data_IF_308512879941
#
_entry.id   IF_308512879941
#
_cell.length_a   1.000
_cell.length_b   1.000
_cell.length_c   1.000
_cell.angle_alpha   90.00
_cell.angle_beta   90.00
_cell.angle_gamma   90.00
#
_symmetry.space_group_name_H-M   'P 1'
#
loop_
_entity.id
_entity.type
_entity.pdbx_description
1 polymer ?
#
# COMPACT_ATOMS: atom_id res chain seq x y z
N UNK A 1 32.22 -25.75 17.65
CA UNK A 1 32.06 -24.66 17.13
C UNK A 1 31.03 -23.96 17.23
N UNK A 2 30.44 -22.47 18.03
CA UNK A 2 29.29 -22.08 18.63
C UNK A 2 28.01 -22.43 17.55
N UNK A 3 27.23 -23.22 18.42
CA UNK A 3 25.80 -23.07 17.77
C UNK A 3 24.98 -21.94 17.47
N UNK A 4 24.74 -21.53 16.30
CA UNK A 4 24.82 -20.32 15.91
C UNK A 4 22.68 -20.24 16.05
N UNK A 5 21.98 -18.61 16.00
CA UNK A 5 20.79 -19.00 16.15
C UNK A 5 20.24 -19.82 14.92
N UNK A 6 20.68 -19.83 13.57
CA UNK A 6 20.20 -21.39 12.59
C UNK A 6 20.37 -22.44 12.83
N UNK A 7 21.35 -23.02 13.21
CA UNK A 7 21.71 -24.68 13.92
C UNK A 7 20.19 -24.76 14.88
N UNK A 8 20.23 -23.63 15.50
CA UNK A 8 19.28 -24.64 16.55
C UNK A 8 18.03 -24.93 16.11
N UNK A 9 17.85 -23.49 14.99
CA UNK A 9 16.20 -23.76 14.11
C UNK A 9 16.13 -24.54 13.54
N UNK A 10 17.33 -25.08 12.71
CA UNK A 10 17.24 -26.08 11.92
C UNK A 10 16.89 -27.22 12.35
N UNK A 11 17.68 -27.48 13.85
CA UNK A 11 17.68 -28.91 14.21
C UNK A 11 15.73 -29.20 15.00
N UNK A 12 15.78 -27.62 15.20
CA UNK A 12 14.05 -28.08 15.51
C UNK A 12 12.78 -28.45 14.38
N UNK A 13 13.38 -28.15 13.26
CA UNK A 13 12.67 -28.07 11.79
C UNK A 13 12.97 -29.67 11.33
N UNK A 14 14.13 -30.46 11.87
CA UNK A 14 14.62 -31.54 11.42
C UNK A 14 13.71 -32.33 12.40
N UNK A 15 13.73 -32.69 13.76
CA UNK A 15 13.03 -33.12 14.56
C UNK A 15 11.21 -32.95 14.05
N UNK A 16 11.26 -32.05 13.80
CA UNK A 16 9.50 -31.41 12.79
C UNK A 16 9.10 -32.46 11.86
N UNK A 17 9.93 -32.51 10.66
CA UNK A 17 9.56 -33.35 9.55
C UNK A 17 10.03 -34.47 9.55
N UNK A 18 11.14 -34.79 10.64
CA UNK A 18 11.35 -36.50 10.69
C UNK A 18 10.31 -37.39 10.17
N UNK A 19 9.03 -37.08 10.93
CA UNK A 19 8.34 -38.57 10.09
C UNK A 19 7.90 -38.63 8.81
N UNK A 20 8.27 -37.42 7.71
CA UNK A 20 7.87 -37.21 6.28
C UNK A 20 9.22 -37.36 5.67
N UNK A 21 10.09 -37.44 5.73
CA UNK A 21 11.52 -37.73 5.13
C UNK A 21 11.70 -39.20 4.59
N UNK A 22 11.79 -40.05 5.44
CA UNK A 22 11.35 -41.20 5.01
C UNK A 22 10.01 -42.13 4.13
N UNK A 23 9.16 -40.96 3.71
CA UNK A 23 7.82 -41.12 3.09
C UNK A 23 7.49 -40.96 1.97
N UNK A 24 7.70 -41.79 1.13
CA UNK A 24 7.19 -41.46 -0.33
C UNK A 24 5.76 -41.60 -0.62
N UNK A 25 4.72 -42.04 0.15
CA UNK A 25 3.54 -41.88 -0.14
C UNK A 25 2.66 -40.79 0.99
N UNK A 26 2.89 -40.63 2.50
CA UNK A 26 2.45 -39.74 3.03
C UNK A 26 3.01 -38.43 2.43
N UNK A 27 2.22 -37.44 2.27
CA UNK A 27 2.35 -35.77 1.81
C UNK A 27 2.97 -35.00 3.11
N UNK A 28 3.45 -34.38 3.53
CA UNK A 28 4.16 -33.97 4.15
C UNK A 28 2.46 -32.80 4.83
N UNK A 29 1.75 -32.60 6.12
CA UNK A 29 1.36 -31.35 6.28
C UNK A 29 1.72 -30.50 6.30
N UNK A 30 2.49 -29.64 5.49
CA UNK A 30 2.99 -28.40 5.55
C UNK A 30 2.42 -27.32 4.02
N UNK A 31 1.92 -26.37 4.31
CA UNK A 31 1.43 -25.44 3.48
C UNK A 31 3.13 -25.34 2.58
N UNK A 32 2.70 -24.69 1.37
CA UNK A 32 3.62 -23.92 0.90
C UNK A 32 4.69 -22.91 1.61
N UNK A 33 3.75 -22.11 2.21
CA UNK A 33 4.79 -20.96 2.46
C UNK A 33 5.41 -21.55 3.92
N UNK A 34 4.97 -22.80 4.31
CA UNK A 34 5.65 -23.39 5.68
C UNK A 34 6.77 -23.80 5.06
N UNK A 35 7.02 -24.36 3.48
CA UNK A 35 7.79 -24.95 2.58
C UNK A 35 9.34 -24.23 2.97
N UNK A 36 8.92 -23.21 1.95
CA UNK A 36 9.45 -21.90 1.45
C UNK A 36 10.36 -21.57 2.98
N UNK A 37 9.35 -21.52 3.98
CA UNK A 37 10.31 -20.93 5.15
C UNK A 37 11.29 -21.67 5.55
N UNK A 38 10.94 -23.37 5.41
CA UNK A 38 11.91 -24.24 6.15
C UNK A 38 13.41 -24.22 5.04
N UNK A 39 12.54 -24.53 3.64
CA UNK A 39 13.72 -24.59 3.12
C UNK A 39 14.81 -23.37 3.44
N UNK A 40 13.93 -22.17 3.25
CA UNK A 40 15.42 -20.68 3.73
C UNK A 40 16.36 -21.22 4.74
N UNK A 41 15.53 -21.60 5.70
CA UNK A 41 16.29 -22.31 7.36
C UNK A 41 17.22 -22.75 6.68
N UNK A 42 16.91 -24.08 6.30
CA UNK A 42 17.81 -25.55 6.58
C UNK A 42 18.13 -26.05 5.14
N UNK A 43 18.48 -24.96 3.75
CA UNK A 43 18.86 -24.41 2.75
C UNK A 43 20.43 -24.14 3.14
N UNK A 44 21.34 -24.97 2.17
CA UNK A 44 23.49 -24.25 2.68
C UNK A 44 22.77 -23.22 2.05
N UNK A 45 22.24 -22.40 1.34
CA UNK A 45 22.27 -21.25 0.59
C UNK A 45 22.17 -19.95 1.01
N UNK A 46 23.19 -18.45 1.26
CA UNK A 46 22.36 -17.59 1.58
C UNK A 46 21.02 -16.92 1.48
N UNK A 47 21.07 -16.98 0.16
CA UNK A 47 19.90 -16.47 -0.33
C UNK A 47 19.08 -17.52 -1.29
N UNK A 48 18.00 -17.51 -1.47
CA UNK A 48 17.52 -18.47 -1.64
C UNK A 48 16.30 -18.26 -2.72
N UNK A 49 16.32 -19.21 -3.58
CA UNK A 49 15.30 -18.78 -5.29
C UNK A 49 14.24 -19.91 -5.35
N UNK A 50 13.48 -19.77 -5.80
CA UNK A 50 12.37 -20.86 -6.10
C UNK A 50 13.33 -22.08 -6.66
N UNK A 51 13.96 -22.27 -7.30
CA UNK A 51 15.05 -23.20 -7.84
C UNK A 51 15.56 -24.06 -6.58
N UNK A 52 15.92 -23.14 -5.52
CA UNK A 52 16.50 -23.59 -3.99
C UNK A 52 15.87 -24.26 -3.30
N UNK A 53 14.59 -23.78 -3.56
CA UNK A 53 13.36 -24.37 -2.09
C UNK A 53 12.58 -25.67 -3.06
N UNK A 54 12.77 -25.34 -4.43
CA UNK A 54 12.38 -26.95 -5.11
C UNK A 54 12.99 -27.92 -4.70
N UNK A 55 14.45 -27.73 -4.75
CA UNK A 55 15.54 -28.30 -5.28
C UNK A 55 15.51 -29.30 -3.10
N UNK A 56 14.96 -27.84 -2.39
CA UNK A 56 15.69 -28.69 -1.09
C UNK A 56 14.04 -29.37 -0.61
N UNK A 57 12.90 -29.22 -0.77
CA UNK A 57 11.82 -29.90 -0.85
C UNK A 57 11.95 -31.15 -1.38
N UNK A 58 12.43 -31.59 -2.42
CA UNK A 58 12.08 -32.87 -3.06
C UNK A 58 13.16 -33.76 -2.69
N UNK A 59 14.56 -32.86 -2.55
CA UNK A 59 15.02 -33.87 -1.84
C UNK A 59 15.23 -33.96 -0.34
N UNK A 60 14.70 -33.07 0.29
CA UNK A 60 13.83 -33.81 1.63
C UNK A 60 12.69 -34.73 2.03
N UNK A 61 11.72 -34.07 0.93
CA UNK A 61 10.68 -35.18 1.03
C UNK A 61 10.49 -36.25 -0.42
N UNK A 62 10.43 -37.13 -0.16
CA UNK A 62 10.37 -38.48 -1.00
C UNK A 62 8.75 -38.60 -1.84
N UNK A 63 7.89 -37.63 -0.98
CA UNK A 63 6.58 -37.86 -1.79
C UNK A 63 6.78 -36.06 -2.85
N UNK A 64 7.41 -35.64 -3.05
CA UNK A 64 7.67 -34.52 -3.95
C UNK A 64 8.34 -35.04 -4.58
N UNK A 65 9.68 -35.66 -4.69
CA UNK A 65 10.62 -35.96 -5.80
C UNK A 65 9.63 -37.17 -6.57
N UNK A 66 8.72 -38.42 -5.84
CA UNK A 66 8.22 -38.59 -6.71
C UNK A 66 6.66 -37.83 -7.75
N UNK A 67 6.22 -37.16 -6.95
CA UNK A 67 5.29 -36.46 -7.53
C UNK A 67 5.52 -36.04 -8.74
N UNK A 68 6.96 -34.99 -8.82
CA UNK A 68 8.17 -34.15 -9.91
C UNK A 68 8.14 -35.74 -10.69
N UNK A 69 8.37 -36.24 -10.73
CA UNK A 69 8.79 -37.65 -11.43
C UNK A 69 8.24 -38.37 -12.46
N UNK A 70 6.62 -38.50 -11.91
CA UNK A 70 5.61 -38.72 -12.26
C UNK A 70 5.15 -37.81 -13.17
N UNK A 71 4.69 -36.39 -12.74
CA UNK A 71 4.52 -35.30 -13.74
C UNK A 71 5.72 -35.47 -15.16
N UNK A 72 6.80 -35.15 -14.84
CA UNK A 72 7.76 -35.21 -16.21
C UNK A 72 7.78 -36.61 -16.85
N UNK A 73 7.22 -37.90 -16.36
CA UNK A 73 7.15 -38.92 -17.10
C UNK A 73 5.77 -38.60 -18.31
N UNK A 74 4.50 -38.39 -17.37
CA UNK A 74 3.33 -38.00 -17.91
C UNK A 74 3.29 -37.16 -19.40
N UNK A 75 4.00 -35.59 -18.98
CA UNK A 75 4.38 -34.47 -19.97
C UNK A 75 5.42 -35.75 -20.84
N UNK A 76 5.90 -35.79 -20.93
CA UNK A 76 7.21 -36.41 -21.74
C UNK A 76 6.57 -37.47 -22.89
N UNK A 77 5.52 -38.16 -22.94
CA UNK A 77 4.99 -38.94 -23.34
C UNK A 77 3.48 -38.49 -23.72
N UNK A 78 2.93 -37.52 -23.50
CA UNK A 78 1.58 -36.76 -23.81
C UNK A 78 1.70 -35.86 -24.50
N UNK A 79 3.27 -34.68 -24.71
CA UNK A 79 2.94 -33.76 -25.66
C UNK A 79 3.40 -33.88 -26.64
N UNK A 80 3.07 -33.87 -28.19
CA UNK A 80 3.75 -33.32 -29.54
C UNK A 80 4.79 -32.22 -28.82
N UNK A 81 5.41 -32.20 -30.06
CA UNK A 81 7.47 -31.76 -29.73
C UNK A 81 7.34 -29.71 -29.45
N UNK A 82 6.12 -29.35 -29.72
CA UNK A 82 6.14 -27.81 -29.55
C UNK A 82 5.92 -27.17 -28.27
N UNK A 83 5.82 -28.05 -27.38
CA UNK A 83 5.31 -27.32 -25.36
C UNK A 83 6.59 -27.76 -24.40
N UNK A 84 7.81 -28.15 -24.61
CA UNK A 84 8.67 -28.68 -23.60
C UNK A 84 9.18 -27.77 -22.66
N UNK A 85 8.53 -26.35 -22.93
CA UNK A 85 8.88 -25.30 -21.74
C UNK A 85 7.51 -24.48 -21.54
N UNK A 86 6.58 -25.09 -21.56
CA UNK A 86 5.23 -25.13 -20.42
C UNK A 86 5.52 -25.41 -19.17
N UNK A 87 6.33 -24.03 -18.53
CA UNK A 87 6.76 -24.46 -17.38
C UNK A 87 5.70 -25.45 -16.30
N UNK A 88 6.86 -26.80 -16.00
CA UNK A 88 6.38 -27.93 -15.19
C UNK A 88 6.08 -27.52 -13.97
N UNK A 89 4.48 -27.16 -13.75
CA UNK A 89 3.79 -26.86 -12.56
C UNK A 89 4.31 -27.33 -11.64
N UNK A 90 5.25 -26.62 -10.70
CA UNK A 90 5.77 -26.62 -9.23
C UNK A 90 5.22 -27.61 -8.29
N UNK A 91 6.00 -28.90 -8.35
CA UNK A 91 5.40 -30.44 -7.77
C UNK A 91 4.49 -29.92 -6.16
N UNK A 92 5.54 -28.82 -5.79
CA UNK A 92 4.78 -28.16 -4.75
C UNK A 92 3.75 -26.59 -5.50
N UNK A 93 3.02 -27.05 -5.53
CA UNK A 93 2.13 -26.01 -6.03
C UNK A 93 2.26 -24.49 -5.29
N UNK A 94 2.20 -23.32 -5.92
CA UNK A 94 2.46 -22.11 -5.27
C UNK A 94 3.75 -21.67 -4.93
N UNK A 95 4.85 -22.35 -5.23
CA UNK A 95 6.47 -21.47 -4.67
C UNK A 95 6.21 -20.31 -5.25
N UNK A 96 6.31 -20.22 -6.32
CA UNK A 96 6.62 -18.55 -6.58
C UNK A 96 5.36 -17.89 -6.11
N UNK A 97 4.31 -18.19 -5.75
CA UNK A 97 3.31 -16.97 -5.07
C UNK A 97 3.67 -17.30 -3.74
N UNK A 98 4.65 -17.68 -2.58
CA UNK A 98 4.57 -17.88 -1.64
C UNK A 98 6.01 -17.03 -1.52
N UNK A 99 7.13 -16.88 -2.10
CA UNK A 99 8.11 -16.41 -2.36
C UNK A 99 7.90 -14.69 -1.99
N UNK A 100 6.47 -14.35 -3.34
CA UNK A 100 6.09 -13.19 -3.54
C UNK A 100 5.04 -12.87 -2.86
N UNK A 101 5.07 -13.54 -1.55
CA UNK A 101 4.21 -13.08 -0.22
C UNK A 101 4.84 -12.14 0.92
N UNK A 102 3.72 -11.22 0.85
CA UNK A 102 4.07 -10.10 2.05
C UNK A 102 4.52 -10.81 3.65
N UNK A 103 3.11 -11.61 4.27
CA UNK A 103 3.68 -12.13 5.40
C UNK A 103 4.38 -12.80 5.79
N UNK A 104 5.24 -13.24 4.28
CA UNK A 104 6.94 -14.39 4.80
C UNK A 104 8.06 -13.43 6.24
N UNK A 105 8.89 -14.28 6.10
CA UNK A 105 9.86 -13.69 7.27
C UNK A 105 10.49 -13.64 6.08
N UNK A 106 10.80 -13.02 5.23
CA UNK A 106 11.59 -12.97 3.66
C UNK A 106 11.85 -11.81 3.74
N UNK A 107 13.65 -11.81 3.24
CA UNK A 107 13.98 -9.97 2.64
C UNK A 107 14.13 -10.51 1.30
N UNK A 108 13.70 -9.64 0.41
CA UNK A 108 14.13 -9.51 -1.14
C UNK A 108 15.64 -8.82 -1.15
N UNK A 109 16.38 -9.92 -1.98
CA UNK A 109 17.85 -9.67 -2.24
C UNK A 109 17.93 -9.64 -3.58
N UNK A 110 19.27 -8.40 -4.39
CA UNK A 110 19.04 -8.33 -5.94
C UNK A 110 20.46 -9.00 -5.98
N UNK A 111 20.65 -10.60 -6.53
CA UNK A 111 21.86 -11.25 -7.08
C UNK A 111 22.47 -10.45 -8.51
N UNK A 112 23.48 -9.97 -7.74
CA UNK A 112 24.59 -9.49 -9.35
C UNK A 112 25.01 -10.64 -9.76
N UNK A 113 24.22 -12.13 -10.82
CA UNK A 113 24.83 -12.87 -11.82
C UNK A 113 25.57 -12.05 -12.96
N UNK A 114 27.19 -12.49 -12.91
CA UNK A 114 27.92 -12.36 -14.05
C UNK A 114 27.84 -13.62 -14.87
N UNK A 115 26.93 -13.43 -15.96
CA UNK A 115 27.74 -14.94 -17.27
C UNK A 115 29.09 -15.22 -17.60
N UNK A 116 28.98 -16.18 -18.33
CA UNK A 116 30.49 -16.47 -18.91
C UNK A 116 30.58 -15.72 -19.98
N UNK A 117 29.51 -14.63 -20.85
CA UNK A 117 30.14 -13.44 -21.18
C UNK A 117 30.43 -12.26 -20.92
N UNK A 118 30.41 -12.16 -19.54
CA UNK A 118 30.53 -10.57 -18.69
C UNK A 118 29.15 -10.27 -18.92
N UNK A 119 27.93 -10.19 -18.94
CA UNK A 119 26.64 -10.08 -19.08
C UNK A 119 26.37 -9.99 -17.24
N UNK A 120 25.59 -8.81 -16.86
CA UNK A 120 25.42 -8.75 -15.36
C UNK A 120 23.89 -8.94 -15.66
N UNK A 121 23.70 -9.63 -14.92
CA UNK A 121 21.82 -9.89 -14.83
C UNK A 121 21.60 -9.96 -13.41
N UNK A 122 20.28 -9.67 -13.33
CA UNK A 122 19.76 -9.48 -11.52
C UNK A 122 18.95 -10.37 -11.40
N UNK A 123 19.28 -11.46 -10.66
CA UNK A 123 18.29 -12.48 -10.08
C UNK A 123 17.95 -12.15 -8.89
N UNK A 124 16.33 -11.80 -8.98
CA UNK A 124 15.80 -11.78 -7.03
C UNK A 124 16.32 -13.17 -6.18
N UNK A 125 16.48 -12.70 -5.08
CA UNK A 125 16.77 -13.62 -4.49
C UNK A 125 16.02 -13.55 -2.97
N UNK A 126 15.75 -14.46 -1.91
CA UNK A 126 15.17 -14.06 -0.95
C UNK A 126 16.06 -14.65 0.17
N UNK A 127 16.32 -13.84 1.36
CA UNK A 127 17.22 -13.92 2.58
C UNK A 127 15.70 -14.24 3.87
N UNK A 128 15.88 -14.96 5.10
CA UNK A 128 15.28 -15.96 5.94
C UNK A 128 15.48 -14.47 6.93
N UNK A 129 14.63 -14.15 7.68
CA UNK A 129 14.91 -13.29 9.44
C UNK A 129 14.47 -14.78 9.98
N UNK A 130 15.92 -15.17 10.84
CA UNK A 130 15.73 -15.82 11.28
C UNK A 130 14.72 -16.21 12.59
N UNK A 131 14.61 -15.20 13.34
CA UNK A 131 13.78 -14.76 14.56
C UNK A 131 12.22 -14.81 14.17
N UNK A 132 11.77 -14.13 12.85
CA UNK A 132 10.61 -14.01 12.42
C UNK A 132 10.39 -15.03 12.02
N UNK A 133 11.26 -16.58 11.55
CA UNK A 133 10.74 -17.29 10.86
C UNK A 133 10.48 -18.65 11.80
N UNK A 134 11.07 -18.27 13.22
CA UNK A 134 11.01 -19.17 14.23
C UNK A 134 9.22 -18.64 14.67
N UNK A 135 9.11 -17.17 14.94
CA UNK A 135 7.43 -17.34 15.20
C UNK A 135 6.74 -17.60 13.75
N UNK A 136 7.09 -17.23 12.51
CA UNK A 136 5.85 -18.17 11.41
C UNK A 136 5.79 -19.37 11.75
N UNK A 137 7.24 -19.82 11.77
CA UNK A 137 7.02 -22.00 11.91
C UNK A 137 6.47 -22.13 13.14
N UNK A 138 5.86 -21.12 14.03
CA UNK A 138 5.30 -21.66 15.62
C UNK A 138 4.18 -22.98 15.25
N UNK A 139 3.36 -23.00 14.64
CA UNK A 139 2.35 -23.80 13.75
C UNK A 139 2.59 -25.25 14.05
N UNK A 140 3.91 -25.67 13.37
CA UNK A 140 5.04 -26.55 13.30
C UNK A 140 5.65 -27.06 14.69
N UNK A 141 6.47 -25.81 15.14
CA UNK A 141 7.58 -26.28 16.33
C UNK A 141 7.54 -26.09 17.52
N UNK A 142 6.01 -25.30 17.97
CA UNK A 142 4.78 -25.24 19.06
C UNK A 142 4.00 -26.08 19.02
N UNK A 143 3.74 -26.92 20.44
CA UNK A 143 2.25 -27.33 20.59
C UNK A 143 1.13 -26.16 20.36
N UNK A 144 -0.15 -26.91 19.67
CA UNK A 144 -1.04 -25.68 19.74
C UNK A 144 -1.50 -25.31 21.03
N UNK A 145 -1.25 -23.67 21.17
CA UNK A 145 -1.86 -23.25 22.83
C UNK A 145 -2.79 -23.18 22.81
N UNK A 146 -3.51 -23.28 24.11
CA UNK A 146 -4.99 -23.76 24.25
C UNK A 146 -5.51 -22.24 24.71
N UNK A 147 -6.62 -22.07 25.17
CA UNK A 147 -7.15 -21.21 25.04
C UNK A 147 -7.44 -19.52 24.24
N UNK A 148 -8.08 -18.38 24.07
CA UNK A 148 -7.95 -17.71 23.60
C UNK A 148 -7.51 -16.19 24.13
N UNK A 149 -6.43 -15.63 23.00
CA UNK A 149 -5.85 -14.69 23.17
C UNK A 149 -6.78 -13.20 23.45
N UNK A 150 -6.34 -12.33 24.59
CA UNK A 150 -7.68 -11.21 24.69
C UNK A 150 -6.95 -10.10 24.45
N UNK A 151 -7.06 -10.42 23.13
CA UNK A 151 -6.05 -8.74 22.81
C UNK A 151 -6.72 -7.51 23.29
N UNK A 152 -8.30 -7.72 23.15
CA UNK A 152 -8.44 -5.96 23.84
C UNK A 152 -8.36 -5.91 25.03
N UNK A 153 -7.59 -7.11 26.28
CA UNK A 153 -6.80 -6.98 27.37
C UNK A 153 -5.48 -6.26 27.61
N UNK A 154 -5.04 -6.21 26.42
CA UNK A 154 -3.53 -5.67 26.14
C UNK A 154 -3.83 -4.21 26.12
N UNK A 155 -2.19 -3.19 27.05
CA UNK A 155 -2.76 -1.75 27.62
C UNK A 155 -2.67 -1.36 25.62
N UNK A 156 -3.10 -0.21 25.55
CA UNK A 156 -3.31 0.69 23.98
C UNK A 156 -2.10 0.65 23.30
N UNK A 157 -1.22 1.17 23.92
CA UNK A 157 0.57 0.68 23.34
C UNK A 157 0.85 -0.27 22.70
N UNK A 158 0.48 -1.79 23.30
CA UNK A 158 0.78 -2.57 22.62
C UNK A 158 -0.22 -3.07 21.76
N UNK A 159 -1.48 -2.78 21.46
CA UNK A 159 -2.71 -2.96 20.50
C UNK A 159 -2.35 -2.09 19.02
N UNK A 160 -1.91 -0.49 19.57
CA UNK A 160 -1.54 -0.02 18.73
C UNK A 160 0.06 -0.15 18.10
N UNK A 161 0.94 -0.56 18.58
CA UNK A 161 2.06 -1.46 17.98
C UNK A 161 1.91 -2.46 16.77
N UNK A 162 0.86 -3.53 17.13
CA UNK A 162 0.13 -4.47 16.42
C UNK A 162 -0.80 -3.73 15.24
N UNK A 163 -1.57 -3.20 15.86
CA UNK A 163 -2.36 -2.23 14.13
C UNK A 163 -0.61 -1.46 13.71
N UNK A 164 0.04 -0.59 13.79
CA UNK A 164 0.72 -0.72 12.91
C UNK A 164 1.95 -1.43 12.01
N UNK A 165 2.09 -3.00 12.64
CA UNK A 165 2.69 -3.84 12.05
C UNK A 165 1.55 -4.57 11.35
N UNK A 166 0.47 -4.48 11.64
CA UNK A 166 -1.02 -5.17 10.46
C UNK A 166 -1.36 -4.61 9.40
N UNK A 167 -1.18 -2.73 9.84
CA UNK A 167 -2.28 -1.76 9.04
C UNK A 167 -0.87 -1.12 7.97
N UNK A 168 0.42 -0.89 8.53
CA UNK A 168 1.74 -0.17 7.64
C UNK A 168 1.77 -0.40 6.72
N UNK A 169 1.62 -0.93 6.02
CA UNK A 169 2.57 -1.28 4.59
C UNK A 169 4.10 -0.54 4.66
N UNK A 170 5.33 -0.90 3.56
CA UNK A 170 6.45 -0.20 2.89
C UNK A 170 6.11 1.02 3.16
N UNK A 171 7.27 2.07 3.01
CA UNK A 171 7.25 3.20 3.21
C UNK A 171 6.73 4.02 1.61
N UNK A 172 6.81 2.86 0.77
CA UNK A 172 6.54 3.05 -1.18
C UNK A 172 4.68 3.07 -0.82
N UNK A 173 4.54 2.11 0.11
CA UNK A 173 3.34 2.40 -0.09
C UNK A 173 2.58 1.22 -0.55
N UNK A 174 1.50 0.65 -1.08
CA UNK A 174 0.71 0.08 -2.20
C UNK A 174 0.30 0.31 -3.36
N UNK A 175 0.55 0.07 -4.18
CA UNK A 175 -0.64 -0.50 -5.42
C UNK A 175 -1.99 -0.75 -5.24
N UNK A 176 -2.92 0.11 -5.53
CA UNK A 176 -4.72 -0.64 -5.13
C UNK A 176 -4.50 -1.18 -7.27
N UNK A 177 -4.78 -1.97 -6.84
CA UNK A 177 -5.58 -2.67 -8.30
C UNK A 177 -6.85 -2.95 -8.56
N UNK A 178 -7.69 -2.81 -9.32
CA UNK A 178 -8.95 -3.44 -9.30
C UNK A 178 -9.32 -4.74 -10.38
N UNK A 179 -8.76 -5.89 -10.38
CA UNK A 179 -8.73 -6.79 -11.30
C UNK A 179 -9.90 -8.06 -10.43
N UNK A 180 -10.76 -8.79 -11.53
CA UNK A 180 -12.04 -9.42 -11.45
C UNK A 180 -12.58 -9.18 -9.71
N UNK A 181 -13.14 -8.16 -9.69
CA UNK A 181 -13.26 -7.56 -8.60
C UNK A 181 -12.70 -8.20 -7.13
N UNK A 182 -11.51 -8.38 -7.32
CA UNK A 182 -10.68 -8.24 -6.04
C UNK A 182 -9.67 -6.74 -6.05
N UNK A 183 -9.08 -6.88 -5.29
CA UNK A 183 -8.44 -5.65 -4.47
C UNK A 183 -7.06 -5.98 -4.04
N UNK A 184 -6.24 -5.68 -4.86
CA UNK A 184 -4.50 -6.46 -4.19
C UNK A 184 -3.78 -5.26 -4.23
N UNK A 185 -2.91 -5.76 -3.07
CA UNK A 185 -2.09 -4.52 -2.30
C UNK A 185 -0.96 -4.98 -3.45
N UNK A 186 -0.09 -4.14 -4.05
CA UNK A 186 1.24 -4.76 -4.81
C UNK A 186 2.19 -3.92 -3.47
N UNK A 187 3.05 -4.65 -2.58
CA UNK A 187 3.94 -3.96 -2.00
C UNK A 187 5.38 -3.77 -3.02
N UNK A 188 5.84 -2.74 -3.06
CA UNK A 188 7.33 -2.56 -4.11
C UNK A 188 8.16 -2.36 -2.94
N UNK A 189 9.04 -3.16 -2.17
CA UNK A 189 10.36 -3.00 -2.11
C UNK A 189 11.14 -2.80 -2.88
N UNK A 190 11.88 -1.62 -3.04
CA UNK A 190 12.64 -1.05 -3.93
C UNK A 190 13.92 -0.58 -3.01
N UNK A 191 14.95 -1.45 -2.65
CA UNK A 191 16.50 -0.71 -2.60
C UNK A 191 16.42 0.11 -4.01
N UNK A 192 16.09 1.02 -3.52
CA UNK A 192 16.43 2.63 -4.61
C UNK A 192 17.70 2.87 -5.54
N UNK A 193 17.73 1.72 -6.22
CA UNK A 193 18.88 1.25 -7.23
C UNK A 193 18.94 2.89 -8.25
N UNK A 194 19.19 3.53 -7.86
CA UNK A 194 19.92 4.92 -8.58
C UNK A 194 19.48 5.28 -10.28
N UNK A 195 18.63 5.06 -10.49
CA UNK A 195 18.02 4.53 -12.37
C UNK A 195 19.16 5.63 -13.08
N UNK A 196 20.21 6.60 -12.87
CA UNK A 196 20.94 7.32 -13.42
C UNK A 196 21.93 6.59 -14.13
N UNK A 197 21.51 5.45 -14.50
CA UNK A 197 22.67 4.15 -14.95
C UNK A 197 22.28 3.84 -16.14
N UNK A 198 20.65 3.43 -16.70
CA UNK A 198 20.43 3.38 -17.94
C UNK A 198 19.67 4.52 -18.84
N UNK A 199 20.30 5.50 -19.64
CA UNK A 199 19.99 6.39 -20.65
C UNK A 199 19.80 5.22 -21.91
N UNK A 200 19.85 4.34 -21.92
CA UNK A 200 19.68 3.32 -23.14
C UNK A 200 18.32 3.04 -23.03
N UNK A 201 17.81 3.74 -23.46
CA UNK A 201 15.76 3.22 -23.85
C UNK A 201 15.82 2.23 -24.38
N UNK A 202 14.96 1.30 -24.22
CA UNK A 202 14.78 0.31 -24.29
C UNK A 202 13.52 -1.13 -23.65
N UNK A 203 14.81 -1.89 -22.95
CA UNK A 203 13.66 -2.73 -22.07
C UNK A 203 14.86 -2.98 -20.75
N UNK A 204 15.01 -2.17 -20.02
CA UNK A 204 15.22 -1.75 -18.65
C UNK A 204 13.99 -2.41 -17.93
N UNK A 205 13.91 -3.99 -17.79
CA UNK A 205 13.13 -4.48 -17.46
C UNK A 205 13.54 -4.33 -15.64
N UNK A 206 12.91 -3.14 -15.10
CA UNK A 206 13.56 -3.42 -13.43
C UNK A 206 13.08 -5.01 -13.12
N UNK A 207 13.38 -5.87 -13.03
CA UNK A 207 12.78 -6.81 -12.01
C UNK A 207 12.32 -6.57 -10.22
N UNK A 208 11.38 -5.65 -10.21
CA UNK A 208 10.49 -5.40 -9.25
C UNK A 208 9.97 -6.68 -8.55
N UNK A 209 10.70 -7.43 -7.80
CA UNK A 209 10.09 -8.36 -7.14
C UNK A 209 8.40 -7.80 -6.39
N UNK A 210 7.31 -8.23 -6.81
CA UNK A 210 6.53 -7.75 -6.20
C UNK A 210 5.82 -8.32 -5.13
N UNK A 211 5.79 -7.69 -4.15
CA UNK A 211 5.46 -8.89 -3.03
C UNK A 211 3.94 -8.23 -2.79
N UNK A 212 3.17 -9.77 -3.05
CA UNK A 212 1.92 -9.76 -3.01
C UNK A 212 1.20 -9.80 -1.73
N UNK A 213 0.73 -8.31 -1.23
CA UNK A 213 0.03 -8.34 0.17
C UNK A 213 -1.38 -9.28 0.66
N UNK A 214 -1.71 -9.48 1.59
CA UNK A 214 -2.82 -9.89 1.30
C UNK A 214 -3.92 -9.44 0.82
N UNK A 215 -5.19 -10.19 0.43
CA UNK A 215 -6.14 -9.89 -0.17
C UNK A 215 -6.96 -8.51 0.41
N UNK A 216 -6.99 -7.19 0.40
CA UNK A 216 -7.21 -6.06 1.47
C UNK A 216 -8.58 -6.75 1.93
N UNK A 217 -9.45 -7.49 1.33
CA UNK A 217 -11.13 -7.49 1.90
C UNK A 217 -10.43 -8.25 3.51
N UNK A 218 -9.80 -9.20 3.47
CA UNK A 218 -9.47 -9.80 4.49
C UNK A 218 -8.19 -8.51 5.76
N UNK A 219 -7.36 -7.99 5.29
CA UNK A 219 -6.88 -7.14 6.01
C UNK A 219 -8.03 -5.93 6.65
N UNK A 220 -9.06 -5.47 5.58
CA UNK A 220 -10.23 -4.66 6.00
C UNK A 220 -10.90 -5.10 6.88
N UNK A 221 -11.24 -6.45 7.13
CA UNK A 221 -11.69 -7.12 7.65
C UNK A 221 -11.53 -7.38 9.15
N UNK A 222 -10.51 -7.34 9.77
CA UNK A 222 -9.90 -6.96 10.85
C UNK A 222 -10.57 -5.59 11.06
N UNK A 223 -10.47 -4.31 10.24
CA UNK A 223 -11.99 -3.36 11.16
C UNK A 223 -13.05 -3.33 11.16
N UNK A 224 -13.42 -4.40 10.32
CA UNK A 224 -14.89 -4.75 10.97
C UNK A 224 -15.09 -5.63 11.90
N UNK A 225 -14.10 -6.02 12.73
CA UNK A 225 -14.47 -6.71 14.19
C UNK A 225 -15.18 -6.41 15.17
N UNK A 226 -14.79 -5.02 15.58
CA UNK A 226 -15.49 -4.07 16.68
C UNK A 226 -15.15 -2.87 16.50
N UNK A 227 -16.22 -2.23 17.23
CA UNK A 227 -15.89 -0.87 17.27
C UNK A 227 -14.29 0.08 17.50
N UNK A 228 -14.14 -0.74 18.79
CA UNK A 228 -12.58 -0.13 18.87
C UNK A 228 -11.78 -0.45 18.38
N UNK A 229 -11.72 -1.73 17.60
CA UNK A 229 -10.62 -1.77 16.77
C UNK A 229 -10.71 -1.17 15.52
N UNK A 230 -11.89 -0.85 15.28
CA UNK A 230 -12.30 -0.01 14.00
C UNK A 230 -11.28 1.59 14.34
N UNK A 231 -12.04 2.05 15.69
CA UNK A 231 -11.57 3.59 15.97
C UNK A 231 -9.77 3.67 16.34
N UNK A 232 -9.72 2.75 16.52
CA UNK A 232 -7.93 2.43 16.96
C UNK A 232 -7.13 2.64 15.79
N UNK A 233 -7.61 1.91 15.00
CA UNK A 233 -6.65 1.02 14.20
C UNK A 233 -7.34 1.46 12.11
N UNK A 234 -8.06 2.16 12.19
CA UNK A 234 -8.24 2.68 10.72
C UNK A 234 -7.66 4.15 10.18
N UNK A 235 -7.07 4.83 11.07
CA UNK A 235 -6.15 6.05 10.87
C UNK A 235 -4.79 5.11 10.22
N UNK A 236 -4.40 4.05 10.90
CA UNK A 236 -3.03 3.63 10.34
C UNK A 236 -3.01 3.09 9.12
N UNK A 237 -3.86 2.46 8.46
CA UNK A 237 -4.44 2.18 7.40
C UNK A 237 -4.72 3.63 6.49
N UNK A 238 -5.68 4.19 6.77
CA UNK A 238 -6.25 5.22 5.37
C UNK A 238 -5.14 6.36 5.64
N UNK A 239 -4.48 6.50 6.58
CA UNK A 239 -3.56 7.76 7.22
C UNK A 239 -2.38 7.90 6.61
N UNK A 240 -1.61 6.49 7.38
CA UNK A 240 -0.47 6.42 7.63
C UNK A 240 0.86 6.17 6.33
N UNK A 241 -0.08 5.13 5.70
CA UNK A 241 0.33 4.40 4.45
C UNK A 241 0.44 5.44 3.35
N UNK A 242 0.75 4.89 2.36
CA UNK A 242 0.76 5.83 1.05
C UNK A 242 -0.19 4.65 0.08
N UNK A 243 -1.42 5.33 -0.69
CA UNK A 243 -1.80 4.60 -1.64
C UNK A 243 -1.95 4.90 -2.94
N UNK A 244 -0.77 4.09 -3.82
CA UNK A 244 -0.83 4.24 -4.79
C UNK A 244 -2.41 3.64 -5.67
N UNK A 245 -2.47 4.62 -6.84
CA UNK A 245 -3.25 3.68 -8.21
C UNK A 245 -2.55 4.54 -9.66
N UNK A 246 -2.00 2.87 -10.05
CA UNK A 246 -1.33 2.84 -11.86
C UNK A 246 -2.75 3.17 -12.45
N UNK A 247 -4.06 3.26 -12.46
CA UNK A 247 -4.93 3.34 -12.98
C UNK A 247 -5.96 4.76 -12.75
N UNK A 248 -6.17 5.70 -13.46
CA UNK A 248 -7.53 6.20 -13.07
C UNK A 248 -8.91 5.85 -12.59
N UNK A 249 -9.43 4.83 -13.07
CA UNK A 249 -10.64 4.30 -13.32
C UNK A 249 -10.74 3.52 -11.79
N UNK A 250 -9.42 2.46 -11.46
CA UNK A 250 -9.47 2.53 -10.35
C UNK A 250 -9.09 3.14 -9.18
N UNK A 251 -8.88 4.18 -9.08
CA UNK A 251 -8.88 5.40 -8.18
C UNK A 251 -10.13 5.83 -7.97
N UNK A 252 -10.86 6.09 -9.36
CA UNK A 252 -12.18 6.60 -9.21
C UNK A 252 -13.59 5.33 -8.80
N UNK A 253 -13.18 4.32 -8.88
CA UNK A 253 -14.21 3.08 -8.56
C UNK A 253 -13.62 3.38 -6.46
N UNK A 254 -12.24 3.34 -6.43
CA UNK A 254 -11.85 2.92 -5.04
C UNK A 254 -13.11 4.78 -4.36
N UNK A 255 -12.31 5.72 -4.59
CA UNK A 255 -12.95 6.90 -3.99
C UNK A 255 -14.14 6.95 -3.94
N UNK A 256 -14.87 6.58 -5.14
CA UNK A 256 -16.38 6.47 -4.94
C UNK A 256 -17.25 5.77 -4.20
N UNK A 257 -16.31 4.70 -3.38
CA UNK A 257 -17.03 3.56 -2.76
C UNK A 257 -16.80 3.46 -1.27
N UNK A 258 -15.74 4.31 -0.62
CA UNK A 258 -15.08 4.56 0.35
C UNK A 258 -16.41 5.90 1.15
N UNK A 259 -16.91 4.52 2.54
CA UNK A 259 -17.36 5.84 3.43
C UNK A 259 -16.91 7.00 3.44
N UNK A 260 -17.28 8.58 3.99
CA UNK A 260 -17.12 9.63 4.35
C UNK A 260 -16.03 9.34 5.43
N UNK A 261 -16.31 9.18 6.35
CA UNK A 261 -15.76 9.04 7.44
C UNK A 261 -13.92 8.24 7.60
N UNK A 262 -13.74 7.10 6.50
CA UNK A 262 -12.75 6.72 5.98
C UNK A 262 -12.20 7.65 5.24
N UNK A 263 -12.50 8.31 4.15
CA UNK A 263 -12.35 9.13 3.38
C UNK A 263 -11.57 10.69 4.10
N UNK A 264 -12.11 11.13 5.05
CA UNK A 264 -11.62 12.10 5.61
C UNK A 264 -10.01 11.90 6.56
N UNK A 265 -9.95 10.09 6.71
CA UNK A 265 -8.17 10.01 7.29
C UNK A 265 -7.52 9.65 6.09
N UNK A 266 -7.70 9.60 5.17
CA UNK A 266 -7.20 9.43 3.90
C UNK A 266 -5.93 10.85 3.78
N UNK A 267 -4.77 9.59 4.23
CA UNK A 267 -3.68 10.81 4.64
C UNK A 267 -2.57 11.11 2.96
N UNK A 268 -1.56 9.93 2.34
CA UNK A 268 -1.08 9.92 1.52
C UNK A 268 -1.52 9.39 0.44
N UNK A 269 -1.71 10.12 -1.06
CA UNK A 269 -2.02 9.52 -2.21
C UNK A 269 -1.40 9.69 -3.42
N UNK A 270 -1.58 8.83 -4.48
CA UNK A 270 -0.16 8.41 -4.93
C UNK A 270 -1.01 8.21 -6.64
N UNK A 271 -0.94 9.04 -7.78
CA UNK A 271 -1.71 9.04 -9.11
C UNK A 271 -0.92 8.95 -9.94
N UNK A 272 -1.42 7.93 -11.37
CA UNK A 272 -0.17 8.09 -12.26
C UNK A 272 -1.21 8.30 -13.10
N UNK A 273 -0.91 9.36 -13.81
CA UNK A 273 -1.43 10.30 -14.74
C UNK A 273 -1.33 9.73 -15.93
N UNK A 274 -1.78 8.29 -16.43
CA UNK A 274 -2.18 8.41 -17.55
C UNK A 274 -3.34 9.09 -18.51
N UNK A 275 -3.56 8.91 -20.10
CA UNK A 275 -4.29 9.48 -20.81
C UNK A 275 -5.96 8.46 -20.36
N UNK A 276 -6.68 9.28 -19.94
CA UNK A 276 -7.87 8.77 -19.90
C UNK A 276 -8.69 8.32 -20.80
N UNK A 277 -9.19 6.82 -20.82
CA UNK A 277 -9.76 6.43 -21.30
C UNK A 277 -11.75 7.08 -21.33
N UNK A 278 -12.68 6.94 -22.47
CA UNK A 278 -13.52 7.95 -22.90
C UNK A 278 -14.71 7.88 -21.42
N UNK A 279 -14.56 6.94 -21.02
CA UNK A 279 -15.80 6.18 -19.90
C UNK A 279 -15.03 7.02 -18.50
N UNK A 280 -14.34 6.25 -18.00
CA UNK A 280 -13.68 6.78 -16.84
C UNK A 280 -13.34 8.40 -16.29
N UNK A 281 -13.39 9.21 -17.13
CA UNK A 281 -13.41 10.39 -16.98
C UNK A 281 -14.55 11.18 -15.76
N UNK A 282 -16.04 10.87 -16.34
CA UNK A 282 -17.13 11.34 -15.10
C UNK A 282 -16.65 10.67 -13.86
N UNK A 283 -16.58 9.67 -13.54
CA UNK A 283 -16.30 8.75 -12.40
C UNK A 283 -14.61 9.73 -11.47
N UNK A 284 -13.79 9.76 -12.64
CA UNK A 284 -12.61 10.36 -12.10
C UNK A 284 -12.86 11.47 -11.48
N UNK A 285 -13.46 12.70 -11.95
CA UNK A 285 -14.26 14.09 -11.84
C UNK A 285 -15.01 13.78 -10.77
N UNK A 286 -15.91 12.61 -10.50
CA UNK A 286 -16.52 12.42 -8.91
C UNK A 286 -15.90 12.25 -7.51
N UNK A 287 -14.45 11.32 -8.07
CA UNK A 287 -13.77 10.95 -7.29
C UNK A 287 -13.06 12.05 -6.38
N UNK A 288 -12.06 12.98 -7.40
CA UNK A 288 -11.43 14.37 -7.07
C UNK A 288 -12.46 15.15 -6.31
N UNK A 289 -13.81 15.04 -6.90
CA UNK A 289 -14.62 16.25 -5.65
C UNK A 289 -14.77 15.48 -4.38
N UNK A 290 -14.94 14.44 -4.27
CA UNK A 290 -14.84 13.86 -3.04
C UNK A 290 -13.71 14.15 -1.73
N UNK A 291 -12.73 14.05 -3.19
CA UNK A 291 -11.13 14.47 -2.23
C UNK A 291 -10.98 16.10 -2.34
N UNK A 292 -12.25 16.78 -2.03
CA UNK A 292 -12.71 18.14 -1.79
C UNK A 292 -13.05 17.94 -0.97
N UNK A 293 -14.09 18.77 0.00
CA UNK A 293 -14.85 18.40 1.07
C UNK A 293 -14.30 17.53 2.58
N UNK A 294 -12.80 16.63 2.06
CA UNK A 294 -12.15 15.67 2.85
C UNK A 294 -11.22 16.86 3.65
N UNK A 295 -10.61 16.28 4.95
CA UNK A 295 -9.73 16.93 5.50
C UNK A 295 -8.22 16.95 4.30
N UNK A 296 -7.06 18.26 5.07
CA UNK A 296 -6.02 17.97 4.26
C UNK A 296 -5.43 16.94 4.03
N UNK A 297 -4.75 16.43 2.95
CA UNK A 297 -3.90 15.20 2.54
C UNK A 297 -2.49 15.70 3.35
N UNK A 298 -1.78 14.79 3.59
CA UNK A 298 -0.33 14.90 4.23
C UNK A 298 0.06 15.14 2.73
N UNK A 299 -0.02 14.37 1.68
CA UNK A 299 0.79 13.95 0.78
C UNK A 299 -0.19 13.95 -0.24
N UNK A 300 0.31 14.43 -1.83
CA UNK A 300 -0.06 14.27 -3.39
C UNK A 300 0.47 14.42 -3.76
N UNK A 301 0.77 13.15 -4.42
CA UNK A 301 1.83 12.60 -5.62
C UNK A 301 1.30 12.17 -6.88
N UNK A 302 1.71 13.37 -7.85
CA UNK A 302 1.21 12.66 -9.11
C UNK A 302 2.13 12.31 -10.04
N UNK A 303 2.31 11.33 -10.79
CA UNK A 303 3.22 10.66 -11.86
C UNK A 303 2.63 10.92 -12.99
N UNK A 304 3.42 11.38 -13.73
CA UNK A 304 2.79 12.13 -15.47
C UNK A 304 3.64 11.34 -16.40
N UNK A 305 2.84 10.25 -16.83
CA UNK A 305 3.13 9.36 -18.05
C UNK A 305 2.41 9.66 -19.50
N UNK A 306 2.86 10.95 -20.24
CA UNK A 306 2.50 10.82 -21.69
C UNK A 306 3.29 11.31 -22.81
N UNK A 307 3.76 11.11 -23.57
CA UNK A 307 4.57 11.18 -24.34
C UNK A 307 3.83 12.02 -25.43
N UNK A 308 4.84 13.29 -25.64
CA UNK A 308 4.33 14.22 -27.15
C UNK A 308 2.85 14.64 -26.50
N UNK A 309 2.57 15.50 -25.43
CA UNK A 309 1.42 16.02 -25.32
C UNK A 309 0.14 15.27 -26.06
N UNK A 310 -0.16 13.80 -25.67
CA UNK A 310 -1.52 13.29 -26.51
C UNK A 310 -2.76 14.02 -25.61
N UNK A 311 -2.41 14.21 -24.28
CA UNK A 311 -3.58 14.84 -23.72
C UNK A 311 -3.87 16.17 -24.36
N UNK A 312 -3.43 16.72 -25.26
CA UNK A 312 -3.75 18.25 -26.37
C UNK A 312 -4.52 17.29 -27.32
N UNK A 313 -4.33 16.27 -27.70
CA UNK A 313 -4.42 15.90 -29.33
C UNK A 313 -5.68 14.92 -28.62
N UNK A 314 -6.27 14.86 -27.84
CA UNK A 314 -7.53 14.20 -26.83
C UNK A 314 -8.87 14.00 -28.57
N UNK A 315 -9.14 13.08 -28.71
CA UNK A 315 -10.41 13.23 -29.82
C UNK A 315 -11.31 14.36 -29.29
N UNK A 316 -12.09 14.42 -30.33
CA UNK A 316 -13.66 15.89 -30.21
C UNK A 316 -14.54 14.66 -29.96
N UNK A 317 -14.88 13.33 -29.22
CA UNK A 317 -15.61 12.09 -28.42
C UNK A 317 -15.32 12.70 -27.43
N UNK A 318 -14.07 11.92 -26.48
CA UNK A 318 -13.39 12.44 -25.26
C UNK A 318 -13.89 14.05 -24.50
N UNK A 319 -13.41 14.87 -25.30
CA UNK A 319 -14.10 16.25 -25.01
C UNK A 319 -15.87 16.69 -24.76
N UNK A 320 -16.22 15.98 -25.58
CA UNK A 320 -17.87 16.05 -25.41
C UNK A 320 -18.09 15.24 -24.13
N UNK A 321 -17.60 13.97 -23.71
CA UNK A 321 -17.71 13.31 -22.68
C UNK A 321 -17.49 14.01 -21.41
N UNK A 322 -16.44 14.95 -21.43
CA UNK A 322 -15.73 16.06 -20.29
C UNK A 322 -16.45 17.17 -20.33
N UNK A 323 -17.77 17.48 -20.62
CA UNK A 323 -18.61 18.08 -21.18
C UNK A 323 -18.11 19.41 -21.50
N UNK A 324 -17.09 19.60 -22.30
CA UNK A 324 -16.58 20.58 -23.34
C UNK A 324 -17.37 20.45 -24.47
N UNK A 325 -18.41 21.67 -24.64
CA UNK A 325 -19.13 21.96 -25.44
C UNK A 325 -18.66 22.21 -27.22
N UNK A 326 -17.60 23.08 -26.87
CA UNK A 326 -16.52 23.41 -28.09
C UNK A 326 -15.79 22.36 -28.44
N UNK A 327 -15.71 22.36 -30.20
CA UNK A 327 -15.17 21.56 -30.87
C UNK A 327 -13.40 21.66 -31.08
N UNK A 328 -13.25 22.42 -30.92
CA UNK A 328 -11.68 22.81 -30.62
C UNK A 328 -10.70 22.29 -30.03
N UNK A 329 -9.00 22.00 -30.28
CA UNK A 329 -8.30 21.44 -29.44
C UNK A 329 -8.30 21.91 -28.28
N UNK A 330 -7.71 21.14 -27.49
CA UNK A 330 -7.08 22.22 -26.05
C UNK A 330 -5.53 22.30 -26.48
N UNK A 331 -5.62 23.87 -26.01
CA UNK A 331 -4.60 24.74 -26.33
C UNK A 331 -3.34 24.87 -24.84
N UNK A 332 -3.80 24.50 -23.85
CA UNK A 332 -3.77 24.84 -22.46
C UNK A 332 -3.97 23.67 -21.61
N UNK A 333 -3.19 23.16 -20.56
CA UNK A 333 -3.69 22.53 -19.47
C UNK A 333 -5.01 22.93 -18.58
N UNK A 334 -4.84 24.30 -18.43
CA UNK A 334 -6.18 25.36 -17.52
C UNK A 334 -7.78 24.68 -18.30
N UNK A 335 -7.68 24.11 -19.48
CA UNK A 335 -9.31 23.82 -20.58
C UNK A 335 -9.35 22.80 -20.20
N UNK A 336 -8.50 21.70 -19.38
CA UNK A 336 -9.11 20.34 -19.43
C UNK A 336 -9.39 20.09 -17.76
N UNK A 337 -11.34 20.08 -17.82
CA UNK A 337 -11.19 20.03 -15.85
C UNK A 337 -10.69 19.12 -15.14
N UNK A 338 -10.26 17.97 -15.51
CA UNK A 338 -9.71 17.25 -14.62
C UNK A 338 -8.26 17.66 -13.87
N UNK A 339 -7.55 18.69 -14.68
CA UNK A 339 -6.76 19.31 -14.31
C UNK A 339 -6.81 20.64 -13.36
N UNK A 340 -8.40 20.91 -13.22
CA UNK A 340 -8.53 22.05 -12.37
C UNK A 340 -9.35 20.90 -11.37
N UNK A 341 -9.60 20.23 -11.30
CA UNK A 341 -9.95 19.55 -9.90
C UNK A 341 -9.07 19.29 -9.66
N UNK A 342 -7.82 18.39 -10.12
CA UNK A 342 -6.72 18.20 -9.28
C UNK A 342 -5.70 19.24 -9.08
N UNK A 343 -5.70 20.28 -9.37
CA UNK A 343 -5.65 21.86 -8.20
C UNK A 343 -5.98 22.26 -7.62
N UNK A 344 -7.54 21.71 -7.20
CA UNK A 344 -8.02 21.91 -6.30
C UNK A 344 -8.04 20.65 -4.90
N UNK A 345 -7.85 19.77 -5.34
CA UNK A 345 -6.81 18.45 -4.68
C UNK A 345 -5.61 18.99 -4.03
N UNK A 346 -4.53 19.25 -4.75
CA UNK A 346 -3.57 19.68 -4.85
C UNK A 346 -3.26 20.99 -3.92
N UNK A 347 -4.02 21.88 -4.00
CA UNK A 347 -4.24 23.28 -2.82
C UNK A 347 -4.15 22.58 -1.76
N UNK A 348 -5.21 21.81 -1.33
CA UNK A 348 -5.30 20.82 0.02
C UNK A 348 -4.22 20.09 0.73
N UNK A 349 -3.49 19.39 -0.13
CA UNK A 349 -2.11 18.78 0.09
C UNK A 349 -1.05 19.55 0.61
N UNK A 350 -0.63 19.24 1.93
CA UNK A 350 0.31 20.01 2.36
C UNK A 350 1.43 19.29 1.84
N UNK A 351 1.85 18.43 1.17
CA UNK A 351 3.35 18.09 0.38
C UNK A 351 2.39 17.78 -0.93
N UNK A 352 3.00 18.70 -2.27
CA UNK A 352 2.54 18.31 -3.49
C UNK A 352 3.96 17.63 -4.06
N UNK A 353 4.11 16.57 -4.39
CA UNK A 353 5.06 15.90 -5.59
C UNK A 353 4.54 15.96 -6.76
N UNK A 354 5.46 16.10 -7.70
CA UNK A 354 4.95 16.09 -9.23
C UNK A 354 6.21 15.36 -9.41
N UNK A 355 6.17 13.71 -10.19
CA UNK A 355 7.25 13.28 -11.23
C UNK A 355 6.81 13.01 -12.64
N UNK A 356 7.88 12.72 -13.21
CA UNK A 356 8.00 12.74 -14.82
C UNK A 356 9.00 11.61 -15.55
N UNK A 357 8.54 10.83 -15.79
CA UNK A 357 9.55 9.71 -16.38
C UNK A 357 9.73 9.49 -17.28
N UNK A 358 10.86 10.21 -17.56
CA UNK A 358 11.32 10.39 -19.28
C UNK A 358 11.24 11.80 -19.89
N UNK A 359 10.45 12.70 -19.55
CA UNK A 359 9.86 13.74 -20.34
C UNK A 359 8.62 15.09 -19.26
N UNK A 360 10.01 16.23 -19.42
CA UNK A 360 9.64 17.17 -18.38
C UNK A 360 7.66 17.58 -18.78
N UNK A 361 6.98 17.17 -18.07
CA UNK A 361 5.67 17.83 -17.97
C UNK A 361 5.52 19.33 -17.60
N UNK A 362 6.29 20.52 -17.67
CA UNK A 362 6.19 21.31 -17.18
C UNK A 362 5.22 22.44 -17.20
N UNK A 363 4.47 22.09 -18.06
CA UNK A 363 3.49 23.35 -18.53
C UNK A 363 2.24 22.09 -16.92
N UNK A 364 2.39 21.10 -17.12
CA UNK A 364 0.91 20.74 -16.17
C UNK A 364 1.80 20.40 -14.73
N UNK A 365 2.97 20.56 -14.97
CA UNK A 365 3.23 20.92 -13.23
C UNK A 365 3.35 22.49 -12.83
N UNK A 366 3.43 23.24 -13.60
CA UNK A 366 3.60 24.64 -13.78
C UNK A 366 2.19 25.50 -13.63
N UNK A 367 1.34 24.95 -14.20
CA UNK A 367 -0.31 25.12 -13.81
C UNK A 367 -0.39 24.61 -12.24
N UNK A 368 -0.74 23.52 -12.23
CA UNK A 368 -1.10 22.56 -11.14
C UNK A 368 -0.34 23.13 -9.61
N UNK A 369 0.92 23.72 -9.61
CA UNK A 369 1.69 24.35 -8.78
C UNK A 369 0.73 26.04 -8.31
N UNK A 370 0.79 26.86 -9.50
CA UNK A 370 0.63 27.98 -9.64
C UNK A 370 -1.07 28.32 -9.60
N UNK A 371 -1.91 27.04 -10.04
CA UNK A 371 -3.15 27.01 -9.35
C UNK A 371 -3.48 26.91 -7.85
N UNK A 372 -2.90 25.91 -7.51
CA UNK A 372 -3.00 25.52 -6.28
C UNK A 372 -2.47 26.66 -5.07
N UNK A 373 -1.36 27.16 -5.62
CA UNK A 373 -0.88 28.58 -4.47
C UNK A 373 -1.91 29.63 -4.81
N UNK A 374 -2.42 29.53 -6.06
CA UNK A 374 -3.66 30.96 -5.67
C UNK A 374 -5.08 30.21 -5.16
N UNK A 375 -5.59 29.43 -5.49
CA UNK A 375 -6.15 28.75 -4.74
C UNK A 375 -6.43 29.21 -2.94
N UNK A 376 -5.30 28.42 -2.45
CA UNK A 376 -4.77 28.76 -1.27
C UNK A 376 -4.27 30.40 -0.62
N UNK A 377 -4.11 30.62 -1.61
CA UNK A 377 -4.12 32.53 -1.27
C UNK A 377 -5.24 33.10 -0.81
N UNK A 378 -6.38 32.37 -2.01
CA UNK A 378 -7.75 33.13 -2.05
C UNK A 378 -8.36 32.27 -0.72
N UNK A 379 -8.52 31.36 0.00
CA UNK A 379 -8.36 30.24 1.06
C UNK A 379 -8.06 31.55 2.44
N UNK A 380 -6.90 31.88 2.19
CA UNK A 380 -6.21 32.24 3.54
C UNK A 380 -6.78 33.85 3.54
N UNK A 381 -7.20 34.83 2.46
CA UNK A 381 -7.58 36.04 2.26
C UNK A 381 -9.26 35.89 2.91
N UNK A 382 -9.79 34.77 2.50
CA UNK A 382 -11.19 34.98 3.10
C UNK A 382 -11.47 34.21 4.36
N UNK A 383 -10.60 33.49 4.92
CA UNK A 383 -10.38 33.67 6.57
C UNK A 383 -9.82 34.73 7.08
N UNK A 384 -9.15 35.27 6.81
CA UNK A 384 -8.89 36.66 7.43
C UNK A 384 -10.00 37.78 7.39
N UNK A 385 -10.36 37.90 5.91
CA UNK A 385 -11.59 38.89 5.83
C UNK A 385 -13.01 38.32 6.55
N UNK A 386 -13.05 37.19 6.76
CA UNK A 386 -14.13 36.31 8.01
C UNK A 386 -13.74 37.04 9.48
N UNK A 387 -12.62 37.07 10.00
CA UNK A 387 -12.08 36.79 11.17
C UNK A 387 -12.40 38.46 11.34
N UNK A 388 -11.97 39.28 10.12
CA UNK A 388 -11.85 41.24 10.71
C UNK A 388 -13.40 41.34 10.87
N UNK A 389 -14.39 40.43 9.94
CA UNK A 389 -15.89 41.32 10.00
C UNK A 389 -16.17 40.80 11.51
N UNK A 390 -15.67 39.21 11.80
CA UNK A 390 -16.17 39.16 13.11
C UNK A 390 -15.56 39.67 14.05
N UNK A 391 -14.50 40.64 14.04
CA UNK A 391 -14.16 41.38 15.07
C UNK A 391 -14.73 42.67 15.01
N UNK A 392 -14.84 43.13 14.16
CA UNK A 392 -15.81 44.31 13.43
C UNK A 392 -17.03 44.33 14.63
N UNK A 393 -17.89 43.20 14.04
CA UNK A 393 -19.12 43.21 14.75
C UNK A 393 -18.78 42.62 16.15
N UNK A 394 -17.91 42.15 17.43
CA UNK A 394 -17.90 42.15 18.52
C UNK A 394 -17.75 43.55 19.07
N UNK A 395 -16.93 44.29 18.41
CA UNK A 395 -16.54 45.70 18.76
C UNK A 395 -17.87 46.38 18.93
N UNK A 396 -18.52 46.46 18.11
CA UNK A 396 -19.89 47.03 17.78
C UNK A 396 -21.02 46.50 19.06
N UNK A 397 -21.00 45.28 19.53
CA UNK A 397 -21.55 44.81 20.37
C UNK A 397 -21.01 45.46 22.22
N UNK A 398 -19.98 45.22 21.82
CA UNK A 398 -19.51 45.90 23.30
C UNK A 398 -19.11 47.25 23.45
N UNK A 399 -19.21 47.84 22.10
CA UNK A 399 -19.47 49.31 22.17
C UNK A 399 -20.58 50.14 22.45
N UNK A 400 -21.76 49.06 22.96
CA UNK A 400 -23.09 49.68 22.73
C UNK A 400 -23.59 49.36 24.29
N UNK A 401 -23.06 48.69 25.08
CA UNK A 401 -22.70 48.83 26.63
C UNK A 401 -22.40 49.28 27.42
N UNK A 402 -23.21 50.75 27.36
CA UNK A 402 -23.41 51.75 28.18
C UNK A 402 -23.80 50.86 29.80
N UNK A 403 -23.01 51.67 30.72
CA UNK A 403 -22.81 51.39 31.72
C UNK A 403 -23.97 51.21 32.92
N UNK A 404 -24.78 50.16 32.26
CA UNK A 404 -25.95 49.92 33.35
C UNK A 404 -25.35 49.01 34.34
N UNK A 405 -25.16 48.86 35.42
CA UNK A 405 -25.25 47.90 36.74
C UNK A 405 -25.73 47.34 36.79
N UNK A 406 -25.26 45.91 36.16
CA UNK A 406 -25.87 44.68 36.57
C UNK A 406 -25.61 44.08 37.59
N UNK A 407 -27.28 44.52 38.72
CA UNK A 407 -26.89 43.79 40.14
C UNK A 407 -26.75 42.43 39.73
N UNK A 408 -25.44 41.89 40.51
CA UNK A 408 -25.65 40.16 40.49
C UNK A 408 -26.89 40.21 41.40
N UNK A 409 -28.05 38.76 40.61
CA UNK A 409 -28.98 37.95 41.26
C UNK A 409 -28.12 38.05 42.61
N UNK A 410 -28.84 37.60 43.57
CA UNK A 410 -28.38 36.59 45.01
C UNK A 410 -28.01 35.50 44.77
N UNK A 411 -28.41 34.62 43.49
CA UNK A 411 -28.19 33.12 43.48
C UNK A 411 -26.86 33.31 42.37
N UNK A 412 -26.66 34.22 41.85
CA UNK A 412 -24.50 34.06 41.22
C UNK A 412 -23.83 34.32 42.59
N UNK A 413 -24.40 35.51 43.40
CA UNK A 413 -23.09 35.28 44.69
C UNK A 413 -23.54 34.20 45.99
N UNK A 414 -24.60 33.45 46.26
CA UNK A 414 -24.83 32.26 46.59
C UNK A 414 -23.83 31.13 46.40
N UNK A 415 -23.88 31.00 44.67
CA UNK A 415 -22.80 30.16 44.00
C UNK A 415 -21.28 30.40 44.09
N UNK A 416 -21.21 31.44 43.69
CA UNK A 416 -19.76 31.85 44.47
C UNK A 416 -19.30 31.75 45.82
N UNK A 417 -20.18 32.29 46.62
CA UNK A 417 -19.61 31.71 48.05
C UNK A 417 -19.71 30.14 47.97
N UNK A 418 -20.76 28.87 47.66
CA UNK A 418 -20.36 27.46 47.83
C UNK A 418 -19.71 27.13 46.81
N UNK A 419 -18.45 27.95 46.23
CA UNK A 419 -17.72 27.50 45.65
C UNK A 419 -16.46 27.45 46.41
N UNK A 420 -16.49 28.76 47.26
CA UNK A 420 -15.02 29.16 48.50
C UNK A 420 -15.14 28.44 49.55
N UNK A 421 -16.20 27.45 49.61
CA UNK A 421 -16.33 26.34 50.71
C UNK A 421 -16.20 25.01 50.40
N UNK A 422 -15.98 24.82 49.27
CA UNK A 422 -15.43 23.11 48.84
C UNK A 422 -13.71 23.49 48.87
N UNK A 423 -13.06 24.40 48.80
CA UNK A 423 -11.55 24.16 48.98
C UNK A 423 -10.56 23.85 50.00
N UNK A 424 -11.48 23.95 51.10
CA UNK A 424 -10.77 23.30 52.82
C UNK A 424 -11.53 22.11 53.35
N UNK A 425 -11.37 20.66 52.44
CA UNK A 425 -11.49 19.54 53.12
C UNK A 425 -10.32 18.63 51.94
#
# INVERSE_FOLDING_TARGET
MADGPRAVLMAEIEVAIGEYTASESRKPPYSTPELVVMAAVCGNEIEVTEESVLRWTTATFPYYTRAALDDYITNRFTHTQTSYLKKAESCVPGIKAALESYDLPLRTTVLHEVDEFGLTYHRAGVQVLLSPARVFLRSVLEPTRQGTFRFLELPPELRNAVYENLFIFDKHGFTVRYASNIMYLESREFEEYDAKISTDAGNAYTNIQRATAPPLAITLATLCTCKQVYDEAMPYFYRDNRIRFDDLGDFATWINRLAPSRLEQLGNLSLDIHILHDDQYKDVNSALKALTATKRLRRLELSLFDGDHAWMKMSARLRRIMGVTRSRTFTKVEQIPIFSALAVVASRATELVITSDGLPHEEIEKYLRSEAKRLNQVEADNIKNATEKSNGSLKKVLGCSKTGAVKRTKRQEALAARAKTKGQT
#
